data_IF_610270387960
#
_entry.id   IF_610270387960
#
_cell.length_a   1.000
_cell.length_b   1.000
_cell.length_c   1.000
_cell.angle_alpha   90.00
_cell.angle_beta   90.00
_cell.angle_gamma   90.00
#
_symmetry.space_group_name_H-M   'P 1'
#
loop_
_entity.id
_entity.type
_entity.pdbx_description
1 polymer ?
#
# COMPACT_ATOMS: atom_id res chain seq x y z
N UNK A 1 -15.55 6.79 -0.33
CA UNK A 1 -15.53 5.32 -0.26
C UNK A 1 -14.26 4.81 0.42
N UNK A 2 -14.14 4.40 1.47
CA UNK A 2 -13.30 3.63 2.32
C UNK A 2 -12.42 2.45 1.62
N UNK A 3 -11.17 2.54 1.66
CA UNK A 3 -10.51 1.13 0.72
C UNK A 3 -9.59 0.51 2.17
N UNK A 4 -9.69 -0.90 2.17
CA UNK A 4 -8.84 -1.59 2.80
C UNK A 4 -7.17 -1.78 2.25
N UNK A 5 -6.00 -1.55 2.73
CA UNK A 5 -5.20 -1.79 2.34
C UNK A 5 -4.15 -2.87 2.83
N UNK A 6 -4.13 -3.94 1.51
CA UNK A 6 -3.31 -5.05 2.15
C UNK A 6 -1.58 -5.02 2.19
N UNK A 7 -1.57 -5.60 2.73
CA UNK A 7 0.23 -5.50 2.90
C UNK A 7 1.28 -5.46 1.78
N UNK A 8 0.50 -5.96 0.50
CA UNK A 8 1.67 -6.40 -0.83
C UNK A 8 1.03 -5.08 -0.89
N UNK A 9 0.52 -4.14 -1.42
CA UNK A 9 0.19 -2.68 -1.59
C UNK A 9 0.94 -1.91 -1.02
N UNK A 10 1.24 -1.95 0.53
CA UNK A 10 1.87 -1.65 1.32
C UNK A 10 3.48 -1.49 0.74
N UNK A 11 3.70 -2.85 0.84
CA UNK A 11 5.24 -3.45 0.18
C UNK A 11 5.36 -2.19 -1.40
N UNK A 12 4.46 -2.67 -2.26
CA UNK A 12 4.88 -1.75 -3.42
C UNK A 12 4.79 -0.36 -2.85
N UNK A 13 4.17 -0.10 -2.62
CA UNK A 13 4.13 1.71 -2.07
C UNK A 13 5.87 1.97 -1.50
N UNK A 14 6.74 1.06 -0.60
CA UNK A 14 7.63 1.26 0.35
C UNK A 14 8.67 0.89 -0.62
N UNK A 15 8.77 -0.28 -1.22
CA UNK A 15 9.73 -0.59 -2.61
C UNK A 15 9.88 0.00 -3.64
N UNK A 16 10.65 0.93 -3.52
CA UNK A 16 10.95 1.75 -4.82
C UNK A 16 11.72 0.73 -6.31
N UNK A 17 12.35 -0.22 -5.80
CA UNK A 17 12.68 -1.73 -7.07
C UNK A 17 11.68 -2.38 -7.37
N UNK A 18 10.45 -1.98 -6.71
CA UNK A 18 9.31 -3.20 -7.17
C UNK A 18 8.53 -2.65 -8.34
N UNK A 19 8.62 -3.63 -9.53
CA UNK A 19 7.97 -3.88 -10.44
C UNK A 19 6.61 -2.65 -10.74
N UNK A 20 5.53 -2.98 -9.88
CA UNK A 20 4.30 -2.49 -9.27
C UNK A 20 4.91 -0.57 -8.66
N UNK A 21 5.94 -0.27 -8.69
CA UNK A 21 5.82 0.87 -7.80
C UNK A 21 5.41 2.40 -7.99
N UNK A 22 5.49 2.55 -9.19
CA UNK A 22 5.02 3.70 -9.57
C UNK A 22 3.49 3.72 -9.74
N UNK A 23 3.00 2.32 -10.09
CA UNK A 23 1.18 2.17 -9.78
C UNK A 23 0.64 2.56 -8.91
N UNK A 24 1.45 1.85 -7.56
CA UNK A 24 1.03 2.03 -6.35
C UNK A 24 1.09 3.03 -5.79
N UNK A 25 2.28 3.49 -5.78
CA UNK A 25 2.39 5.38 -5.76
C UNK A 25 0.52 6.37 -6.04
N UNK A 26 0.82 6.00 -7.61
CA UNK A 26 -0.18 6.74 -7.99
C UNK A 26 -1.29 6.44 -7.57
N UNK A 27 -1.93 5.04 -7.49
CA UNK A 27 -2.96 4.36 -6.89
C UNK A 27 -3.16 5.10 -5.42
N UNK A 28 -2.33 5.19 -4.33
CA UNK A 28 -2.11 5.21 -3.37
C UNK A 28 -2.56 7.18 -3.00
N UNK A 29 -1.84 7.82 -3.98
CA UNK A 29 -1.70 9.25 -3.76
C UNK A 29 -3.44 9.82 -4.32
N UNK A 30 -4.11 8.74 -5.00
CA UNK A 30 -5.42 8.89 -5.35
C UNK A 30 -6.30 8.76 -4.10
N UNK A 31 -6.19 8.17 -3.31
CA UNK A 31 -6.57 7.48 -2.21
C UNK A 31 -7.48 9.24 -1.17
N UNK A 32 -8.49 8.79 -1.10
CA UNK A 32 -8.94 10.26 0.30
C UNK A 32 -8.71 9.52 1.38
N UNK A 33 -8.80 8.25 1.64
CA UNK A 33 -9.07 7.85 2.71
C UNK A 33 -8.48 6.18 2.93
N UNK A 34 -7.64 5.67 3.83
CA UNK A 34 -7.36 4.10 3.77
C UNK A 34 -7.19 3.47 4.55
N UNK A 35 -7.30 2.37 5.35
CA UNK A 35 -7.51 1.57 6.71
C UNK A 35 -6.11 0.35 6.41
N UNK A 36 -5.27 0.58 6.82
CA UNK A 36 -3.98 -0.26 6.93
C UNK A 36 -4.48 -1.16 8.44
N UNK A 37 -4.48 -2.33 8.63
CA UNK A 37 -4.71 -3.70 9.13
C UNK A 37 -3.50 -3.68 9.67
N UNK A 38 -3.34 -3.81 11.18
CA UNK A 38 -2.18 -4.06 11.97
C UNK A 38 -1.15 -5.57 11.36
N UNK A 39 -2.32 -6.25 11.24
CA UNK A 39 -1.56 -7.60 10.52
C UNK A 39 -0.86 -6.91 9.60
N UNK A 40 -1.00 -6.31 8.36
CA UNK A 40 0.10 -6.00 7.22
C UNK A 40 0.75 -4.97 7.58
N UNK A 41 0.92 -4.38 8.79
CA UNK A 41 2.27 -3.90 8.87
C UNK A 41 3.78 -4.68 9.70
N UNK A 42 2.52 -6.15 10.39
CA UNK A 42 2.90 -6.84 11.17
C UNK A 42 3.95 -8.01 9.91
N UNK A 43 2.95 -8.24 8.98
CA UNK A 43 3.72 -9.48 7.67
C UNK A 43 5.11 -8.47 7.42
N UNK A 44 4.87 -7.43 7.31
CA UNK A 44 6.14 -6.57 6.95
C UNK A 44 7.71 -6.53 7.70
N UNK A 45 7.38 -6.99 8.71
CA UNK A 45 8.31 -7.02 9.92
C UNK A 45 9.05 -8.51 9.65
#
# INVERSE_FOLDING_TARGET
>A
MSFVVDTNVIIDVILEDDVNHDRAVNTWNSLNEAYVPIISLIEYL
#
